data_IF_182262411163
#
_entry.id   IF_182262411163
#
_cell.length_a   1.000
_cell.length_b   1.000
_cell.length_c   1.000
_cell.angle_alpha   90.00
_cell.angle_beta   90.00
_cell.angle_gamma   90.00
#
_symmetry.space_group_name_H-M   'P 1'
#
loop_
_entity.id
_entity.type
_entity.pdbx_description
1 polymer ?
#
# COMPACT_ATOMS: atom_id res chain seq x y z
N UNK A 1 -42.48 13.32 13.19
CA UNK A 1 -41.74 12.04 12.79
C UNK A 1 -40.57 12.15 14.23
N UNK A 2 -40.46 10.97 14.89
CA UNK A 2 -40.20 11.36 16.16
C UNK A 2 -38.45 10.58 16.14
N UNK A 3 -37.77 10.53 14.47
CA UNK A 3 -36.32 10.36 14.56
C UNK A 3 -35.85 11.66 13.70
N UNK A 4 -35.76 13.15 14.31
CA UNK A 4 -34.53 14.10 13.69
C UNK A 4 -33.27 13.36 13.23
N UNK A 5 -33.14 12.92 12.18
CA UNK A 5 -31.15 12.43 12.01
C UNK A 5 -30.86 14.23 12.26
N UNK A 6 -30.06 14.53 12.95
CA UNK A 6 -28.77 15.49 12.50
C UNK A 6 -28.58 15.85 11.65
N UNK A 7 -28.74 17.02 10.97
CA UNK A 7 -28.33 17.65 9.76
C UNK A 7 -26.86 17.68 9.96
N UNK A 8 -26.08 17.02 8.41
CA UNK A 8 -24.43 16.35 8.66
C UNK A 8 -24.44 17.84 8.83
N UNK A 9 -23.00 18.25 10.09
CA UNK A 9 -22.27 19.68 9.32
C UNK A 9 -20.99 18.96 8.04
N UNK A 10 -21.51 20.40 7.51
CA UNK A 10 -21.58 20.26 6.06
C UNK A 10 -19.47 20.84 5.99
N UNK A 11 -19.39 21.12 7.27
CA UNK A 11 -18.10 21.71 7.50
C UNK A 11 -16.83 20.89 6.98
N UNK A 12 -17.01 19.65 7.21
CA UNK A 12 -15.88 18.49 6.73
C UNK A 12 -16.11 18.27 5.23
N UNK A 13 -16.86 18.41 4.61
CA UNK A 13 -17.31 18.07 3.52
C UNK A 13 -16.44 19.43 2.07
N UNK A 14 -15.80 18.47 1.43
CA UNK A 14 -15.21 19.37 0.40
C UNK A 14 -15.68 18.65 -1.23
N UNK A 15 -15.89 19.98 -1.89
CA UNK A 15 -15.67 19.24 -3.45
C UNK A 15 -13.99 19.47 -3.68
N UNK A 16 -13.66 18.23 -4.44
CA UNK A 16 -12.71 17.72 -4.95
C UNK A 16 -12.53 17.14 -6.21
N UNK A 17 -12.36 17.63 -7.55
CA UNK A 17 -12.59 17.35 -8.74
C UNK A 17 -11.42 15.95 -8.40
N UNK A 18 -12.03 14.67 -9.26
CA UNK A 18 -13.51 14.65 -10.24
C UNK A 18 -15.00 14.47 -9.03
N UNK A 19 -14.88 14.69 -7.89
CA UNK A 19 -15.91 13.77 -6.81
C UNK A 19 -15.63 14.97 -5.96
N UNK A 20 -16.32 14.25 -4.44
CA UNK A 20 -16.52 14.58 -2.95
C UNK A 20 -15.89 13.94 -2.08
N UNK A 21 -14.88 15.36 -0.80
CA UNK A 21 -14.92 14.07 -0.10
C UNK A 21 -15.37 14.82 1.45
N UNK A 22 -14.87 13.17 2.36
CA UNK A 22 -15.26 13.79 3.69
C UNK A 22 -14.04 13.81 4.66
N UNK A 23 -14.27 15.04 5.11
CA UNK A 23 -12.68 14.51 6.63
C UNK A 23 -13.26 13.84 7.73
N UNK A 24 -13.16 12.76 8.35
CA UNK A 24 -13.27 12.77 9.82
C UNK A 24 -12.87 12.90 10.65
N UNK A 25 -11.68 13.84 10.94
CA UNK A 25 -10.92 14.23 11.60
C UNK A 25 -9.71 13.44 12.13
N UNK A 26 -8.64 13.66 11.89
CA UNK A 26 -7.37 13.02 11.85
C UNK A 26 -7.12 12.86 13.79
N UNK A 27 -7.15 14.76 14.40
CA UNK A 27 -6.72 14.66 15.76
C UNK A 27 -7.99 13.85 16.70
N UNK A 28 -9.46 13.74 16.23
CA UNK A 28 -10.14 13.20 16.72
C UNK A 28 -9.84 11.42 16.83
N UNK A 29 -9.83 11.46 15.30
CA UNK A 29 -9.74 9.92 15.46
C UNK A 29 -8.22 9.17 16.06
N UNK A 30 -7.28 10.03 16.50
CA UNK A 30 -6.14 9.33 17.26
C UNK A 30 -6.74 9.25 18.43
N UNK A 31 -7.10 10.94 18.86
CA UNK A 31 -7.94 10.51 20.13
C UNK A 31 -8.42 9.34 21.03
N UNK A 32 -9.29 8.68 19.67
CA UNK A 32 -10.20 7.66 20.13
C UNK A 32 -9.68 6.39 20.22
N UNK A 33 -8.59 6.42 19.08
CA UNK A 33 -7.93 5.00 18.79
C UNK A 33 -6.48 4.84 19.42
N UNK A 34 -5.43 6.24 20.11
CA UNK A 34 -4.72 5.95 20.90
C UNK A 34 -4.43 5.16 22.25
N UNK A 35 -4.04 4.36 22.54
CA UNK A 35 -4.19 4.06 24.19
C UNK A 35 -4.19 5.01 24.89
N UNK A 36 -4.67 5.33 25.99
CA UNK A 36 -4.08 6.29 27.02
C UNK A 36 -3.05 5.64 27.78
N UNK A 37 -2.44 4.65 27.83
CA UNK A 37 -1.44 4.18 28.59
C UNK A 37 -0.24 4.47 27.97
N UNK A 38 -0.20 5.06 26.42
CA UNK A 38 1.05 5.00 26.02
C UNK A 38 1.15 7.46 25.72
N UNK A 39 0.12 7.61 26.04
CA UNK A 39 -0.45 9.03 26.13
C UNK A 39 1.26 10.10 27.14
N UNK A 40 1.16 9.21 27.97
CA UNK A 40 2.63 10.32 28.61
C UNK A 40 3.68 9.96 27.96
N UNK A 41 3.80 9.16 27.55
CA UNK A 41 5.16 8.70 27.24
C UNK A 41 5.95 9.18 25.64
N UNK A 42 5.22 9.97 24.80
CA UNK A 42 5.22 9.55 23.37
C UNK A 42 5.19 11.43 22.76
N UNK A 43 6.12 11.83 22.64
CA UNK A 43 6.15 13.14 21.67
C UNK A 43 5.67 12.90 20.28
N UNK A 44 5.83 11.56 19.63
CA UNK A 44 5.69 11.96 18.28
C UNK A 44 4.77 10.39 17.98
N UNK A 45 3.77 10.42 17.33
CA UNK A 45 3.00 8.91 17.13
C UNK A 45 3.45 9.22 15.33
N UNK A 46 3.85 8.14 15.52
CA UNK A 46 4.13 7.15 13.56
C UNK A 46 2.44 6.53 13.58
N UNK A 47 2.55 6.85 12.02
CA UNK A 47 0.93 6.18 11.27
C UNK A 47 1.36 5.73 10.10
N UNK A 48 0.90 4.42 9.72
CA UNK A 48 0.62 3.99 8.71
C UNK A 48 -0.64 4.00 7.89
N UNK A 49 -0.46 5.25 6.52
CA UNK A 49 -1.54 5.48 5.87
C UNK A 49 -2.04 4.50 4.84
N UNK A 50 -2.92 3.81 4.42
CA UNK A 50 -3.44 3.27 3.44
C UNK A 50 -4.39 4.04 2.75
N UNK A 51 -4.00 3.62 0.89
CA UNK A 51 -5.31 4.73 0.54
C UNK A 51 -5.75 3.27 -0.74
N UNK A 52 -6.95 3.14 -0.96
CA UNK A 52 -7.29 1.90 -1.29
C UNK A 52 -8.50 2.56 -2.43
N UNK A 53 -8.84 2.31 -3.54
CA UNK A 53 -9.73 2.39 -4.23
C UNK A 53 -10.75 1.02 -4.23
N UNK A 54 -11.84 0.97 -4.14
CA UNK A 54 -12.91 0.31 -5.04
C UNK A 54 -13.95 0.58 -5.78
N UNK A 55 -14.65 -0.23 -6.63
CA UNK A 55 -15.52 0.36 -7.25
C UNK A 55 -16.95 -0.32 -6.67
N UNK A 56 -17.68 0.61 -6.50
CA UNK A 56 -19.24 0.59 -5.75
C UNK A 56 -19.93 -0.56 -6.07
N UNK A 57 -20.03 -0.45 -7.54
CA UNK A 57 -20.78 -0.99 -8.12
C UNK A 57 -20.66 -1.21 -9.69
N UNK A 58 -20.96 -2.58 -9.87
CA UNK A 58 -20.45 -3.16 -10.97
C UNK A 58 -20.91 -2.86 -12.51
N UNK A 59 -21.73 -2.10 -12.23
CA UNK A 59 -22.77 -0.87 -13.38
C UNK A 59 -21.94 -0.20 -13.98
N UNK A 60 -21.47 0.54 -12.85
CA UNK A 60 -21.00 2.06 -12.66
C UNK A 60 -19.37 2.08 -12.81
N UNK A 61 -18.28 3.32 -13.62
CA UNK A 61 -17.45 3.86 -13.18
C UNK A 61 -17.16 4.14 -11.99
N UNK A 62 -18.26 4.48 -11.03
CA UNK A 62 -17.72 5.08 -10.50
C UNK A 62 -16.95 4.29 -8.94
N UNK A 63 -15.72 4.87 -8.04
CA UNK A 63 -14.71 4.28 -7.66
C UNK A 63 -15.22 5.31 -6.52
N UNK A 64 -15.03 3.88 -5.09
CA UNK A 64 -14.93 5.05 -3.59
C UNK A 64 -13.63 4.75 -3.08
N UNK A 65 -12.70 6.12 -3.41
CA UNK A 65 -11.41 6.00 -2.72
C UNK A 65 -11.63 6.41 -1.17
N UNK A 66 -10.90 5.45 -0.31
CA UNK A 66 -10.78 5.57 1.38
C UNK A 66 -9.08 5.49 1.31
N UNK A 67 -9.21 7.00 2.44
CA UNK A 67 -8.02 6.89 3.18
C UNK A 67 -8.04 6.62 4.49
N UNK A 68 -7.28 5.59 4.69
CA UNK A 68 -7.09 5.21 6.25
C UNK A 68 -6.06 5.20 6.97
N UNK A 69 -5.53 5.30 7.91
CA UNK A 69 -4.37 4.99 8.48
C UNK A 69 -4.70 4.64 10.38
N UNK A 70 -3.72 3.65 10.59
CA UNK A 70 -3.41 3.20 11.86
C UNK A 70 -2.28 3.53 12.45
N UNK A 71 -2.40 3.74 14.59
CA UNK A 71 -1.40 3.73 14.68
C UNK A 71 -0.20 2.81 15.09
N UNK A 72 0.55 2.59 15.19
CA UNK A 72 1.71 1.65 15.62
C UNK A 72 2.23 2.36 16.93
N UNK A 73 2.10 2.00 18.33
CA UNK A 73 2.81 3.23 19.41
C UNK A 73 4.06 2.17 19.41
N UNK A 74 4.05 1.24 18.91
CA UNK A 74 5.60 0.39 19.02
C UNK A 74 6.90 0.04 17.85
N UNK A 75 6.70 0.59 16.81
CA UNK A 75 7.38 0.27 15.58
C UNK A 75 7.52 1.54 15.25
N UNK A 76 8.60 1.91 14.80
CA UNK A 76 8.64 2.90 13.87
C UNK A 76 8.59 2.56 12.68
N UNK A 77 7.41 3.09 11.97
CA UNK A 77 7.40 3.04 10.71
C UNK A 77 6.28 4.24 10.00
N UNK A 78 6.90 5.11 8.98
CA UNK A 78 6.02 5.95 8.32
C UNK A 78 6.26 5.49 6.84
N UNK A 79 5.10 5.14 6.69
CA UNK A 79 4.96 4.08 5.13
C UNK A 79 2.91 4.56 4.35
N UNK A 80 3.49 4.77 3.15
CA UNK A 80 2.07 4.82 2.62
C UNK A 80 1.84 3.46 1.95
N UNK A 81 1.03 3.10 2.04
CA UNK A 81 0.81 1.68 1.16
C UNK A 81 -0.35 1.65 0.64
N UNK A 82 -0.46 1.81 -0.90
CA UNK A 82 -1.80 1.46 -2.05
C UNK A 82 -0.89 0.28 -2.95
N UNK A 83 -2.28 0.41 -3.90
CA UNK A 83 -1.99 -0.75 -5.17
C UNK A 83 -1.49 0.07 -5.80
N UNK A 84 -0.70 -0.62 -7.01
CA UNK A 84 -0.27 0.36 -8.14
C UNK A 84 -1.62 1.09 -8.94
N UNK A 85 -2.58 0.85 -8.90
CA UNK A 85 -3.35 1.73 -9.85
C UNK A 85 -3.24 3.20 -8.64
N UNK A 86 -4.00 3.32 -6.94
CA UNK A 86 -3.97 4.48 -6.46
C UNK A 86 -2.46 5.05 -6.63
N UNK A 87 -1.59 4.33 -6.60
CA UNK A 87 -0.07 4.92 -6.89
C UNK A 87 0.04 6.09 -7.60
N UNK A 88 -0.08 5.55 -8.61
CA UNK A 88 0.22 6.29 -10.47
C UNK A 88 -1.02 6.99 -10.29
N UNK A 89 -1.69 7.15 -9.77
CA UNK A 89 -3.06 8.30 -9.74
C UNK A 89 -2.51 9.28 -8.88
N UNK A 90 -2.33 8.83 -7.46
CA UNK A 90 -1.57 10.18 -6.81
C UNK A 90 -0.56 10.77 -7.02
N UNK A 91 0.44 9.91 -7.43
CA UNK A 91 1.80 10.47 -8.14
C UNK A 91 1.58 10.97 -9.20
N UNK A 92 0.40 10.97 -10.47
CA UNK A 92 0.17 11.23 -11.25
C UNK A 92 1.50 10.71 -12.42
N UNK A 93 1.84 9.66 -12.75
CA UNK A 93 2.68 8.95 -12.76
C UNK A 93 2.20 7.68 -13.82
N UNK A 94 2.72 7.17 -14.74
CA UNK A 94 2.13 6.16 -15.74
C UNK A 94 1.68 4.75 -14.80
N UNK A 95 0.58 4.35 -14.92
CA UNK A 95 -0.02 2.97 -14.71
C UNK A 95 0.61 2.22 -14.68
N UNK A 96 0.38 0.71 -13.85
CA UNK A 96 1.37 -0.35 -14.07
C UNK A 96 1.34 -1.12 -15.45
N UNK A 97 0.09 -0.74 -16.46
CA UNK A 97 -0.01 -1.53 -17.73
C UNK A 97 1.18 -0.65 -18.76
N UNK A 98 1.83 0.74 -18.10
CA UNK A 98 2.36 1.26 -19.44
C UNK A 98 4.02 1.39 -19.26
N UNK A 99 4.86 1.55 -20.42
CA UNK A 99 6.12 1.11 -20.81
C UNK A 99 6.58 1.09 -19.80
N UNK A 100 6.83 2.68 -19.14
CA UNK A 100 7.93 3.34 -17.81
C UNK A 100 6.97 3.98 -16.64
N UNK A 101 6.23 2.13 -16.17
CA UNK A 101 5.58 2.42 -15.19
C UNK A 101 6.27 1.66 -13.58
N UNK A 102 7.32 1.24 -13.64
CA UNK A 102 8.16 1.22 -12.38
C UNK A 102 8.47 2.19 -11.70
N UNK A 103 7.89 2.01 -10.22
CA UNK A 103 7.83 3.75 -9.21
C UNK A 103 9.12 3.65 -8.64
N UNK A 104 10.26 2.35 -8.94
CA UNK A 104 11.29 2.28 -8.59
C UNK A 104 12.36 1.79 -9.13
N UNK A 105 12.61 1.74 -9.95
CA UNK A 105 13.91 1.83 -11.25
C UNK A 105 13.32 2.05 -12.40
N UNK A 106 14.10 2.66 -12.91
CA UNK A 106 14.29 3.40 -15.03
C UNK A 106 13.78 1.97 -16.01
N UNK A 107 13.39 0.63 -15.55
CA UNK A 107 13.44 -0.18 -16.29
C UNK A 107 11.94 -0.26 -17.19
N UNK A 108 12.74 0.07 -18.55
CA UNK A 108 11.41 0.07 -19.64
C UNK A 108 10.69 -1.30 -20.08
N UNK A 109 9.34 -1.23 -20.16
CA UNK A 109 8.49 -2.20 -20.05
C UNK A 109 8.82 -2.77 -22.03
N UNK A 110 8.25 -3.85 -22.57
CA UNK A 110 7.89 -4.23 -23.74
C UNK A 110 6.80 -4.94 -23.68
N UNK A 111 5.97 -4.29 -24.96
CA UNK A 111 4.69 -5.24 -25.45
C UNK A 111 4.74 -6.61 -25.84
N UNK A 112 4.43 -7.40 -25.48
CA UNK A 112 4.56 -8.97 -25.75
C UNK A 112 2.77 -9.36 -25.59
N UNK A 113 2.11 -10.12 -26.36
CA UNK A 113 1.09 -10.92 -26.54
C UNK A 113 -0.10 -9.99 -25.43
N UNK A 114 0.01 -8.80 -25.97
CA UNK A 114 -0.99 -8.12 -25.66
C UNK A 114 -0.65 -7.60 -24.11
N UNK A 115 0.47 -7.19 -23.51
CA UNK A 115 0.47 -6.96 -22.59
C UNK A 115 1.97 -6.29 -22.05
N UNK A 116 1.94 -4.96 -21.47
CA UNK A 116 3.66 -4.43 -20.97
C UNK A 116 4.06 -5.77 -20.50
N UNK A 117 5.51 -5.87 -20.10
CA UNK A 117 6.10 -6.97 -19.39
C UNK A 117 7.58 -6.19 -19.72
N UNK A 118 8.04 -6.95 -18.19
CA UNK A 118 9.44 -6.01 -17.91
C UNK A 118 10.68 -7.32 -18.06
N UNK A 119 11.17 -7.81 -19.36
CA UNK A 119 12.02 -9.10 -19.31
C UNK A 119 13.46 -8.76 -18.11
N UNK A 120 13.87 -10.06 -17.40
CA UNK A 120 14.67 -10.00 -16.86
C UNK A 120 15.94 -9.33 -17.84
N UNK A 121 16.84 -8.58 -16.85
CA UNK A 121 18.02 -7.93 -17.97
C UNK A 121 19.73 -8.49 -17.13
N UNK A 122 20.36 -9.53 -17.95
CA UNK A 122 21.49 -9.80 -17.26
C UNK A 122 22.40 -8.95 -17.14
N UNK A 123 22.88 -8.45 -16.31
CA UNK A 123 24.35 -7.83 -16.21
C UNK A 123 24.14 -6.07 -16.11
N UNK A 124 23.21 -5.94 -16.26
CA UNK A 124 22.67 -4.25 -15.81
C UNK A 124 21.61 -4.00 -15.28
N UNK A 125 21.50 -3.95 -13.83
CA UNK A 125 20.32 -3.36 -13.37
C UNK A 125 19.91 -1.93 -13.75
N UNK A 126 18.65 -2.04 -14.11
CA UNK A 126 18.12 -0.80 -14.02
C UNK A 126 18.49 0.56 -13.01
N UNK A 127 18.69 1.83 -13.13
CA UNK A 127 18.82 2.87 -12.28
C UNK A 127 17.61 2.88 -11.67
N UNK A 128 18.13 2.94 -10.33
CA UNK A 128 16.67 3.32 -9.25
C UNK A 128 16.34 4.58 -9.46
N UNK A 129 14.89 4.99 -9.26
CA UNK A 129 14.61 6.50 -9.01
C UNK A 129 14.90 7.03 -7.85
N UNK A 130 15.04 8.12 -7.53
CA UNK A 130 14.94 9.03 -6.84
C UNK A 130 13.81 9.96 -6.78
N UNK A 131 13.46 10.55 -5.19
CA UNK A 131 12.70 11.48 -4.75
C UNK A 131 13.55 12.89 -5.68
N UNK A 132 14.06 13.11 -5.86
CA UNK A 132 15.08 14.05 -6.93
C UNK A 132 14.80 14.06 -8.07
N UNK A 133 14.63 12.77 -8.86
CA UNK A 133 14.49 12.31 -9.97
C UNK A 133 12.70 12.49 -10.57
N UNK A 134 11.94 12.54 -9.61
CA UNK A 134 10.50 12.56 -9.47
C UNK A 134 10.22 14.14 -9.82
N UNK A 135 11.14 14.57 -8.71
CA UNK A 135 10.38 16.26 -8.72
C UNK A 135 10.78 16.67 -9.50
N UNK A 136 12.16 16.88 -9.82
CA UNK A 136 12.70 17.23 -11.37
C UNK A 136 11.94 16.82 -12.54
N UNK A 137 11.20 15.85 -12.69
CA UNK A 137 10.25 15.50 -13.97
C UNK A 137 11.65 14.66 -14.57
N UNK A 138 12.45 14.15 -14.35
CA UNK A 138 14.04 13.82 -15.47
C UNK A 138 13.12 12.85 -16.77
N UNK A 139 12.52 11.87 -16.18
CA UNK A 139 12.11 10.85 -16.78
C UNK A 139 10.23 11.18 -17.49
N UNK A 140 10.56 12.11 -18.54
CA UNK A 140 9.00 12.56 -18.96
C UNK A 140 8.29 11.48 -19.34
N UNK A 141 8.59 9.95 -19.97
CA UNK A 141 7.79 8.94 -19.93
C UNK A 141 7.33 8.18 -19.04
N UNK A 142 7.58 9.00 -17.82
CA UNK A 142 7.09 8.24 -16.51
C UNK A 142 5.87 8.93 -16.16
N UNK A 143 6.07 10.25 -16.13
CA UNK A 143 5.23 11.28 -15.83
C UNK A 143 3.79 11.41 -16.58
N UNK A 144 2.79 11.48 -16.35
CA UNK A 144 1.71 11.86 -16.86
C UNK A 144 1.26 13.14 -16.63
N UNK A 145 1.24 13.82 -15.42
CA UNK A 145 0.87 15.49 -14.93
C UNK A 145 1.86 15.99 -14.38
N UNK A 146 1.47 16.84 -13.79
CA UNK A 146 2.48 17.73 -12.75
C UNK A 146 2.66 17.04 -11.67
N UNK A 147 4.13 17.06 -10.60
CA UNK A 147 4.36 16.00 -9.50
C UNK A 147 2.99 16.72 -8.45
N UNK A 148 2.66 15.16 -7.70
CA UNK A 148 1.96 15.24 -6.96
C UNK A 148 2.49 16.36 -5.45
N UNK A 149 1.28 16.91 -4.92
CA UNK A 149 1.16 17.74 -3.84
C UNK A 149 2.13 16.80 -2.95
N UNK A 150 2.10 15.83 -2.92
CA UNK A 150 2.79 14.76 -1.53
C UNK A 150 4.11 15.44 -1.90
N UNK A 151 4.88 15.68 -2.90
CA UNK A 151 6.60 16.13 -2.87
C UNK A 151 6.29 17.65 -1.54
N UNK A 152 5.52 18.03 -1.25
CA UNK A 152 5.64 19.54 -0.86
C UNK A 152 5.79 18.77 0.91
N UNK A 153 5.33 17.46 1.48
CA UNK A 153 5.22 17.07 2.36
C UNK A 153 6.77 16.86 2.83
N UNK A 154 7.17 17.74 4.22
CA UNK A 154 8.45 18.07 4.76
C UNK A 154 9.27 16.49 4.73
N UNK A 155 10.43 16.24 4.41
CA UNK A 155 10.86 14.50 5.12
C UNK A 155 9.71 13.64 4.01
N UNK A 156 9.77 13.70 3.48
CA UNK A 156 8.52 12.43 2.51
C UNK A 156 9.37 11.92 1.14
N UNK A 157 9.62 11.04 1.39
CA UNK A 157 10.11 10.66 -0.38
C UNK A 157 9.10 9.76 -1.14
N UNK A 158 8.54 10.16 -1.87
CA UNK A 158 7.47 10.05 -2.85
C UNK A 158 7.84 8.44 -3.47
N UNK A 159 9.03 7.94 -3.80
CA UNK A 159 9.87 6.79 -4.23
C UNK A 159 9.83 5.98 -2.92
N UNK A 160 10.70 6.45 -1.79
CA UNK A 160 10.66 5.43 -0.89
C UNK A 160 9.72 5.32 0.26
N UNK A 161 9.18 6.19 0.61
CA UNK A 161 7.88 5.93 1.46
C UNK A 161 6.65 5.50 1.12
N UNK A 162 6.25 5.19 -0.06
CA UNK A 162 5.17 4.70 -0.64
C UNK A 162 5.88 2.99 -0.76
N UNK A 163 5.23 1.82 -0.18
CA UNK A 163 6.05 0.55 -0.46
C UNK A 163 5.33 0.35 -1.28
N UNK A 164 6.25 -0.99 -1.92
CA UNK A 164 5.68 -2.01 -3.37
C UNK A 164 4.53 -2.54 -2.53
N UNK A 165 3.43 -2.82 -2.61
CA UNK A 165 1.96 -3.36 -2.00
C UNK A 165 2.35 -4.91 -1.96
N UNK A 166 2.98 -5.79 -0.79
CA UNK A 166 2.97 -6.98 -0.28
C UNK A 166 1.55 -7.52 -0.50
N UNK A 167 0.77 -7.11 -0.43
CA UNK A 167 -0.22 -8.12 -0.77
C UNK A 167 -1.21 -8.06 -2.38
N UNK A 168 -1.26 -6.79 -3.18
CA UNK A 168 -1.66 -6.80 -4.40
C UNK A 168 -0.37 -7.29 -5.35
N UNK A 169 0.98 -7.67 -4.98
CA UNK A 169 2.28 -7.84 -6.06
C UNK A 169 2.47 -9.10 -5.14
N UNK A 170 2.47 -9.54 -3.60
CA UNK A 170 3.14 -11.00 -3.80
C UNK A 170 2.06 -12.01 -3.50
N UNK A 171 1.25 -12.08 -3.08
CA UNK A 171 0.05 -12.29 -2.42
C UNK A 171 -1.39 -12.66 -3.79
N UNK A 172 -1.80 -11.70 -3.82
CA UNK A 172 -2.60 -11.80 -5.43
C UNK A 172 -2.19 -11.85 -6.37
N UNK A 173 -1.21 -11.59 -6.51
CA UNK A 173 -0.29 -11.77 -7.78
C UNK A 173 0.60 -13.33 -8.28
N UNK A 174 1.64 -12.90 -7.50
CA UNK A 174 2.96 -13.64 -7.89
C UNK A 174 2.16 -15.24 -7.48
N UNK A 175 1.89 -15.40 -5.97
CA UNK A 175 1.57 -16.75 -4.96
C UNK A 175 0.34 -17.17 -6.08
N UNK A 176 -0.46 -16.53 -6.49
CA UNK A 176 -2.25 -16.66 -7.31
C UNK A 176 -1.23 -17.58 -8.52
N UNK A 177 -0.97 -16.23 -8.79
CA UNK A 177 -0.32 -17.04 -10.80
C UNK A 177 0.70 -18.41 -10.44
N UNK A 178 1.53 -18.63 -9.27
CA UNK A 178 1.81 -19.91 -9.28
C UNK A 178 1.08 -21.03 -9.41
N UNK A 179 0.18 -21.38 -8.21
CA UNK A 179 -0.74 -21.58 -7.52
C UNK A 179 -1.58 -21.80 -9.31
N UNK A 180 -1.99 -20.66 -10.15
CA UNK A 180 -2.99 -21.52 -11.18
C UNK A 180 -2.00 -21.83 -12.12
N UNK A 181 -0.23 -21.63 -12.68
CA UNK A 181 -0.05 -22.24 -13.57
C UNK A 181 0.63 -23.51 -13.18
N UNK A 182 0.27 -23.99 -11.64
CA UNK A 182 0.77 -25.46 -11.31
C UNK A 182 -0.11 -25.89 -11.34
N UNK A 183 -1.23 -25.72 -11.23
CA UNK A 183 -2.81 -26.39 -10.60
C UNK A 183 -3.61 -26.68 -12.31
N UNK A 184 -3.75 -25.29 -13.37
CA UNK A 184 -4.35 -25.44 -14.53
C UNK A 184 -4.00 -24.72 -15.54
N UNK A 185 -2.28 -24.73 -15.52
CA UNK A 185 -1.77 -24.37 -16.60
C UNK A 185 -1.30 -25.38 -17.53
N UNK A 186 -0.51 -24.97 -18.28
CA UNK A 186 -0.07 -26.15 -19.24
C UNK A 186 0.42 -27.23 -18.50
N UNK A 187 0.58 -28.39 -19.38
CA UNK A 187 0.54 -29.56 -19.27
C UNK A 187 2.49 -29.58 -18.31
N UNK A 188 3.32 -29.22 -19.63
CA UNK A 188 4.83 -28.55 -18.86
C UNK A 188 5.14 -28.38 -17.58
N UNK A 189 3.86 -27.25 -17.25
CA UNK A 189 4.64 -26.78 -15.85
C UNK A 189 3.01 -26.61 -14.75
N UNK A 190 2.87 -27.89 -14.76
CA UNK A 190 1.32 -28.52 -13.58
C UNK A 190 2.09 -29.60 -12.54
N UNK A 191 1.93 -29.39 -11.56
CA UNK A 191 2.51 -30.16 -10.61
C UNK A 191 1.04 -31.11 -11.10
N UNK A 192 1.93 -33.07 -10.72
CA UNK A 192 1.07 -33.96 -10.20
C UNK A 192 0.35 -34.13 -9.21
N UNK A 193 -0.81 -33.96 -8.55
CA UNK A 193 -1.69 -33.79 -7.14
C UNK A 193 -1.06 -34.50 -6.20
N UNK A 194 -0.19 -35.54 -6.03
CA UNK A 194 0.74 -35.99 -4.76
C UNK A 194 1.60 -35.25 -4.41
N UNK A 195 2.55 -34.29 -5.60
CA UNK A 195 3.88 -33.47 -5.29
C UNK A 195 3.24 -32.58 -4.80
N UNK A 196 1.97 -31.37 -5.16
CA UNK A 196 1.10 -30.68 -4.64
C UNK A 196 1.19 -30.85 -2.91
N UNK A 197 0.49 -32.11 -2.83
CA UNK A 197 0.92 -32.23 -0.98
C UNK A 197 1.96 -32.42 -0.41
N UNK A 198 2.80 -33.21 -1.05
CA UNK A 198 4.16 -32.71 -0.75
C UNK A 198 4.70 -31.23 -0.32
N UNK A 199 4.41 -31.15 -1.25
CA UNK A 199 5.12 -29.13 -1.46
C UNK A 199 4.65 -28.84 -0.04
N UNK A 200 3.04 -28.79 0.11
CA UNK A 200 2.29 -28.26 1.05
C UNK A 200 2.77 -28.51 2.47
N UNK A 201 3.11 -29.62 2.42
CA UNK A 201 3.24 -30.49 3.63
C UNK A 201 4.87 -29.81 4.30
N UNK A 202 5.56 -29.79 2.90
CA UNK A 202 6.97 -29.17 3.56
C UNK A 202 6.65 -28.02 3.92
N UNK A 203 6.26 -27.08 2.85
CA UNK A 203 6.23 -25.46 3.49
C UNK A 203 5.72 -25.22 4.97
N UNK A 204 4.26 -25.97 5.07
CA UNK A 204 4.25 -25.89 6.86
C UNK A 204 5.35 -26.83 7.85
N UNK A 205 5.75 -27.51 7.19
CA UNK A 205 6.81 -27.77 8.03
C UNK A 205 8.27 -26.68 8.28
N UNK A 206 8.69 -26.08 7.17
CA UNK A 206 9.35 -24.82 7.11
C UNK A 206 9.19 -23.89 7.70
N UNK A 207 7.83 -23.50 7.79
CA UNK A 207 6.88 -22.17 8.65
C UNK A 207 7.62 -22.07 10.25
N UNK A 208 8.17 -23.03 10.59
CA UNK A 208 9.18 -23.34 11.75
C UNK A 208 10.62 -22.34 11.87
N UNK A 209 11.17 -22.60 10.58
CA UNK A 209 12.23 -22.34 10.35
C UNK A 209 12.55 -21.03 9.68
N UNK A 210 11.78 -20.07 9.54
CA UNK A 210 11.98 -18.65 8.50
C UNK A 210 13.21 -18.07 9.00
N UNK A 211 14.04 -17.44 8.26
CA UNK A 211 15.03 -16.40 8.68
C UNK A 211 15.19 -15.42 8.80
N UNK A 212 15.43 -15.09 10.07
CA UNK A 212 15.43 -13.40 10.38
C UNK A 212 16.14 -12.76 9.22
N UNK A 213 16.21 -11.08 9.62
CA UNK A 213 16.75 -10.06 8.97
C UNK A 213 18.13 -10.58 8.34
N UNK A 214 18.80 -10.97 8.69
CA UNK A 214 19.91 -11.29 8.61
C UNK A 214 20.29 -12.08 7.15
N UNK A 215 19.41 -12.40 6.67
CA UNK A 215 19.70 -12.99 4.95
C UNK A 215 19.31 -12.14 4.22
N UNK A 216 18.69 -10.84 4.45
CA UNK A 216 18.28 -10.04 3.38
C UNK A 216 18.75 -10.34 1.85
N UNK A 217 20.61 -9.97 1.88
CA UNK A 217 20.74 -9.92 0.46
C UNK A 217 20.83 -11.57 -0.10
N UNK A 218 20.87 -12.58 0.67
CA UNK A 218 20.48 -13.90 0.39
C UNK A 218 19.33 -14.55 -0.43
N UNK A 219 17.89 -13.55 0.59
CA UNK A 219 16.68 -13.21 -0.51
C UNK A 219 16.63 -12.40 -1.72
N UNK A 220 17.09 -11.59 -1.70
CA UNK A 220 17.66 -10.92 -2.89
C UNK A 220 17.80 -11.57 -3.77
N UNK A 221 19.20 -12.44 -3.79
CA UNK A 221 19.39 -13.37 -4.99
C UNK A 221 18.61 -14.22 -5.52
N UNK A 222 17.87 -14.76 -4.56
CA UNK A 222 16.99 -15.74 -4.56
C UNK A 222 15.88 -14.80 -5.18
N UNK A 223 15.32 -14.17 -4.87
CA UNK A 223 13.93 -13.18 -5.77
C UNK A 223 14.85 -13.07 -7.40
N UNK A 224 15.55 -12.61 -7.70
CA UNK A 224 16.23 -11.97 -8.89
C UNK A 224 16.67 -13.83 -9.32
N UNK A 225 16.87 -14.36 -8.91
CA UNK A 225 17.13 -15.62 -9.47
C UNK A 225 15.65 -16.45 -10.26
N UNK A 226 14.87 -16.17 -9.19
CA UNK A 226 13.60 -16.70 -9.55
C UNK A 226 12.61 -15.89 -10.34
N UNK A 227 12.95 -14.66 -10.62
CA UNK A 227 12.72 -13.65 -11.51
C UNK A 227 13.27 -14.53 -13.40
N UNK A 228 14.73 -14.53 -13.07
CA UNK A 228 15.41 -15.42 -13.92
C UNK A 228 14.96 -16.47 -14.48
N UNK A 229 14.70 -17.23 -13.40
CA UNK A 229 14.39 -19.08 -13.99
C UNK A 229 12.69 -18.77 -14.12
N UNK A 230 11.62 -17.84 -13.70
CA UNK A 230 10.24 -17.63 -14.01
C UNK A 230 10.13 -17.27 -15.54
N UNK A 231 11.42 -16.40 -16.46
CA UNK A 231 11.19 -16.44 -17.84
C UNK A 231 11.25 -17.07 -18.52
N UNK A 232 12.54 -18.03 -18.46
CA UNK A 232 12.85 -19.37 -18.69
C UNK A 232 11.88 -20.70 -18.77
N UNK A 233 11.04 -20.57 -17.70
CA UNK A 233 10.25 -21.71 -17.07
C UNK A 233 8.76 -21.43 -18.03
N UNK A 234 8.23 -20.17 -17.78
CA UNK A 234 7.06 -19.83 -18.13
C UNK A 234 7.22 -18.37 -19.10
N UNK A 235 7.81 -18.00 -19.51
CA UNK A 235 7.92 -17.34 -20.75
C UNK A 235 7.80 -15.83 -20.15
N UNK A 236 8.91 -14.96 -21.29
CA UNK A 236 9.18 -13.37 -20.80
C UNK A 236 7.77 -12.97 -20.80
N UNK A 237 6.83 -13.03 -21.72
CA UNK A 237 5.09 -12.65 -21.61
C UNK A 237 4.66 -12.45 -20.51
N UNK A 238 4.62 -13.42 -19.29
CA UNK A 238 4.36 -13.58 -18.12
C UNK A 238 5.10 -12.58 -17.04
N UNK A 239 6.54 -12.22 -17.64
CA UNK A 239 6.57 -11.05 -16.35
C UNK A 239 6.09 -9.62 -16.24
N UNK A 240 5.28 -9.23 -15.84
CA UNK A 240 4.54 -8.37 -15.75
C UNK A 240 4.96 -7.10 -14.29
N UNK A 241 4.17 -5.93 -14.27
CA UNK A 241 4.93 -4.83 -13.37
C UNK A 241 5.10 -5.96 -11.84
N UNK A 242 3.74 -6.40 -11.34
CA UNK A 242 4.35 -7.34 -10.45
C UNK A 242 5.47 -8.27 -10.00
N UNK A 243 5.54 -8.94 -11.31
CA UNK A 243 6.41 -10.62 -11.00
C UNK A 243 8.14 -9.08 -11.15
N UNK A 244 8.27 -8.02 -12.07
CA UNK A 244 9.26 -7.16 -12.00
C UNK A 244 9.38 -6.47 -10.37
N UNK A 245 8.25 -6.18 -9.53
CA UNK A 245 8.35 -5.48 -8.36
C UNK A 245 9.21 -6.60 -7.74
N UNK A 246 8.96 -8.46 -7.61
CA UNK A 246 9.86 -8.58 -6.63
C UNK A 246 11.09 -7.71 -6.25
N UNK A 247 11.97 -7.60 -7.30
CA UNK A 247 13.13 -7.00 -7.19
C UNK A 247 13.25 -6.17 -6.39
N UNK A 248 12.26 -5.20 -5.72
CA UNK A 248 12.60 -4.03 -4.90
C UNK A 248 11.36 -4.23 -3.30
N UNK A 249 11.08 -5.73 -3.03
CA UNK A 249 10.89 -5.94 -2.36
C UNK A 249 11.72 -6.30 -1.03
N UNK A 250 12.81 -6.58 -1.10
CA UNK A 250 13.87 -6.39 -0.10
C UNK A 250 14.10 -4.99 0.24
N UNK A 251 14.02 -3.78 -0.46
CA UNK A 251 14.56 -2.85 -0.22
C UNK A 251 13.01 -2.11 0.53
N UNK A 252 12.08 -2.56 0.66
CA UNK A 252 10.70 -2.32 1.57
C UNK A 252 11.19 -3.19 2.49
N UNK A 253 11.58 -4.39 2.74
CA UNK A 253 11.68 -5.16 3.79
C UNK A 253 13.29 -4.46 4.67
N UNK A 254 14.34 -3.78 3.87
CA UNK A 254 15.52 -3.37 4.89
C UNK A 254 14.67 -1.54 5.46
N UNK A 255 13.65 -1.28 4.70
CA UNK A 255 12.71 0.22 5.03
C UNK A 255 11.75 0.09 6.62
N UNK A 256 11.14 -0.86 5.90
CA UNK A 256 9.41 -1.34 6.58
C UNK A 256 10.25 -2.21 7.20
N UNK A 257 10.65 -3.32 7.66
CA UNK A 257 10.59 -4.44 8.67
C UNK A 257 9.92 -5.22 7.73
N UNK A 258 9.46 -6.34 8.74
CA UNK A 258 8.34 -7.63 8.48
C UNK A 258 7.31 -7.38 7.46
N UNK A 259 6.80 -7.67 6.13
CA UNK A 259 6.04 -6.75 5.09
C UNK A 259 4.55 -6.61 5.32
N UNK A 260 4.11 -7.49 6.03
CA UNK A 260 2.96 -7.42 6.84
C UNK A 260 2.85 -5.96 7.70
N UNK A 261 4.18 -5.21 7.66
CA UNK A 261 4.13 -3.80 8.19
C UNK A 261 3.80 -2.95 7.02
N UNK A 262 3.80 -3.15 6.07
CA UNK A 262 3.76 -1.95 5.03
C UNK A 262 2.28 -2.85 4.11
N UNK A 263 1.75 -3.82 4.49
CA UNK A 263 0.47 -4.68 3.69
C UNK A 263 -0.75 -3.65 3.26
N UNK A 264 -1.05 -3.78 2.25
CA UNK A 264 -2.96 -3.10 2.61
C UNK A 264 -3.98 -4.06 3.27
N UNK A 265 -3.10 -4.96 3.90
CA UNK A 265 -4.85 -6.23 4.15
C UNK A 265 -5.60 -5.40 5.41
N UNK A 266 -5.30 -4.56 6.23
CA UNK A 266 -5.77 -3.58 7.34
C UNK A 266 -6.90 -3.11 6.90
N UNK A 267 -6.30 -2.53 4.95
CA UNK A 267 -6.97 -1.03 5.12
C UNK A 267 -8.49 -2.14 3.78
N UNK A 268 -8.40 -2.71 3.52
CA UNK A 268 -9.07 -3.52 2.70
C UNK A 268 -10.21 -4.20 3.36
N UNK A 269 -9.67 -5.06 4.63
CA UNK A 269 -10.83 -5.52 5.61
C UNK A 269 -11.53 -4.28 5.82
N UNK A 270 -11.13 -3.33 6.38
CA UNK A 270 -11.39 -2.12 6.70
C UNK A 270 -13.06 -2.02 5.97
N UNK A 271 -12.37 -1.46 4.67
CA UNK A 271 -13.00 -1.40 3.56
C UNK A 271 -14.28 -1.85 3.09
N UNK A 272 -13.78 -3.26 3.08
CA UNK A 272 -15.38 -4.14 2.91
C UNK A 272 -15.85 -4.04 4.11
N UNK A 273 -15.74 -3.44 5.41
CA UNK A 273 -16.62 -2.92 6.48
C UNK A 273 -17.12 -1.42 5.96
N UNK A 274 -16.75 -0.48 5.53
CA UNK A 274 -17.23 1.12 4.94
C UNK A 274 -18.41 0.19 4.16
N UNK A 275 -18.16 -0.20 3.17
CA UNK A 275 -19.21 -0.86 1.67
C UNK A 275 -20.29 -1.56 1.86
N UNK A 276 -20.14 -2.42 3.22
CA UNK A 276 -21.71 -3.01 3.97
C UNK A 276 -22.32 -1.57 4.69
N UNK A 277 -21.83 -0.71 4.43
CA UNK A 277 -22.67 0.72 5.00
C UNK A 277 -23.48 1.57 3.76
N UNK A 278 -22.84 1.32 2.67
CA UNK A 278 -23.38 1.77 1.46
C UNK A 278 -24.59 0.47 0.49
N UNK A 279 -25.82 1.15 0.76
CA UNK A 279 -26.95 0.38 0.85
C UNK A 279 -27.50 0.35 -0.94
N UNK A 280 -27.33 1.76 -1.83
CA UNK A 280 -28.19 2.29 -2.72
C UNK A 280 -26.51 3.06 -3.78
N UNK A 281 -26.78 2.89 -4.50
CA UNK A 281 -25.58 3.93 -5.27
C UNK A 281 -25.88 5.74 -5.44
N UNK A 282 -27.08 5.98 -4.83
CA UNK A 282 -27.08 7.22 -4.50
C UNK A 282 -26.68 7.94 -3.31
N UNK A 283 -25.12 8.82 -3.35
CA UNK A 283 -24.78 9.42 -2.81
C UNK A 283 -24.31 8.49 -1.55
N UNK A 284 -22.40 7.65 -1.84
CA UNK A 284 -22.40 6.65 -1.39
C UNK A 284 -21.76 7.42 0.00
N UNK A 285 -20.82 8.66 -0.34
CA UNK A 285 -20.30 9.46 0.44
C UNK A 285 -21.21 9.55 1.61
N UNK A 286 -22.02 10.01 1.70
CA UNK A 286 -22.94 10.82 2.42
C UNK A 286 -23.96 9.26 3.16
N UNK A 287 -23.96 8.48 2.32
CA UNK A 287 -24.37 7.10 3.65
C UNK A 287 -23.76 6.83 4.26
N UNK A 288 -21.90 6.74 3.85
CA UNK A 288 -20.59 6.23 4.91
C UNK A 288 -20.75 7.08 6.17
N UNK A 289 -20.82 8.89 5.84
CA UNK A 289 -20.91 9.57 6.61
C UNK A 289 -21.90 9.23 7.84
N UNK A 290 -22.89 9.78 6.95
CA UNK A 290 -24.35 9.65 8.14
C UNK A 290 -23.94 7.86 9.14
N UNK A 291 -23.85 7.04 8.40
CA UNK A 291 -23.97 5.74 9.25
C UNK A 291 -22.42 6.03 10.43
N UNK A 292 -21.39 6.61 9.87
CA UNK A 292 -20.48 6.61 10.99
C UNK A 292 -20.98 7.56 11.93
N UNK A 293 -21.23 8.41 11.66
CA UNK A 293 -21.95 9.00 13.03
C UNK A 293 -22.87 8.52 14.00
N UNK A 294 -23.34 7.82 13.51
CA UNK A 294 -24.40 7.07 13.84
C UNK A 294 -23.73 5.90 14.97
N UNK A 295 -22.85 5.42 14.35
CA UNK A 295 -22.01 4.33 15.18
C UNK A 295 -21.35 5.10 16.23
N UNK A 296 -20.57 6.21 16.18
CA UNK A 296 -20.15 6.94 16.85
C UNK A 296 -20.47 7.74 18.11
N UNK A 297 -21.82 7.59 17.68
CA UNK A 297 -23.01 7.97 18.69
C UNK A 297 -23.32 6.72 19.64
N UNK A 298 -23.30 5.80 19.00
CA UNK A 298 -23.82 4.56 20.05
C UNK A 298 -22.48 3.56 20.57
N UNK A 299 -21.29 4.17 20.40
CA UNK A 299 -20.20 3.70 21.38
C UNK A 299 -20.34 3.88 22.42
N UNK A 300 -20.31 3.50 23.79
CA UNK A 300 -20.04 3.70 24.92
C UNK A 300 -18.94 4.99 25.54
N UNK A 301 -19.35 6.19 26.17
CA UNK A 301 -18.50 7.69 26.28
C UNK A 301 -17.72 6.58 27.37
N UNK A 302 -16.70 5.87 26.89
CA UNK A 302 -15.37 5.79 28.29
C UNK A 302 -15.31 7.36 28.73
N UNK A 303 -15.75 7.39 29.88
CA UNK A 303 -15.66 8.59 30.44
C UNK A 303 -13.58 8.84 30.65
N UNK A 304 -13.07 8.56 29.75
CA UNK A 304 -11.16 9.49 29.91
C UNK A 304 -11.48 10.94 30.19
N UNK A 305 -10.66 11.52 31.44
CA UNK A 305 -10.96 12.54 31.40
C UNK A 305 -10.40 13.36 30.16
N UNK A 306 -11.02 14.53 30.12
CA UNK A 306 -10.33 15.18 28.89
C UNK A 306 -8.88 14.67 28.65
N UNK A 307 -8.29 14.57 27.08
CA UNK A 307 -7.69 13.93 27.27
C UNK A 307 -6.87 15.65 26.33
N UNK A 308 -5.38 16.07 27.36
CA UNK A 308 -4.79 17.06 26.67
C UNK A 308 -4.76 17.16 25.21
N UNK A 309 -5.67 18.34 24.55
CA UNK A 309 -5.64 18.53 22.91
C UNK A 309 -4.97 18.25 22.24
N UNK A 310 -4.52 17.40 21.03
CA UNK A 310 -3.24 17.24 20.41
C UNK A 310 -3.29 18.39 19.97
N UNK A 311 -2.31 19.28 19.88
CA UNK A 311 -1.93 20.59 19.65
C UNK A 311 -0.73 20.15 18.45
N UNK A 312 -1.81 20.20 17.12
CA UNK A 312 -0.55 19.96 15.77
C UNK A 312 0.57 21.19 15.87
N UNK A 313 1.93 21.04 16.00
CA UNK A 313 2.78 21.73 16.67
C UNK A 313 3.98 21.84 15.94
N UNK A 314 5.23 22.78 15.64
CA UNK A 314 6.63 21.95 15.30
C UNK A 314 7.03 21.84 13.91
N UNK A 315 7.59 22.35 13.57
CA UNK A 315 8.82 21.83 12.16
C UNK A 315 9.30 20.28 13.09
N UNK A 316 9.49 19.38 11.76
CA UNK A 316 9.56 17.84 12.23
C UNK A 316 11.21 17.51 12.69
N UNK A 317 11.71 17.57 13.44
CA UNK A 317 13.50 17.32 13.49
C UNK A 317 13.55 15.61 13.40
N UNK A 318 14.48 15.47 12.75
CA UNK A 318 15.01 14.14 12.53
C UNK A 318 15.40 13.43 13.41
N UNK A 319 15.09 12.23 13.49
CA UNK A 319 15.64 10.82 14.21
C UNK A 319 15.26 9.98 13.20
N UNK A 320 16.27 10.37 12.55
CA UNK A 320 17.14 9.22 11.47
C UNK A 320 18.59 8.80 11.48
N UNK A 321 19.14 8.84 12.82
CA UNK A 321 20.23 8.30 13.28
C UNK A 321 20.61 7.52 14.59
N UNK A 322 20.97 6.40 15.28
CA UNK A 322 21.10 6.26 16.71
C UNK A 322 22.43 7.20 16.75
N UNK A 323 22.50 8.27 17.90
CA UNK A 323 22.72 9.05 18.12
C UNK A 323 24.41 8.32 18.11
N UNK A 324 25.84 9.10 17.50
CA UNK A 324 27.06 8.74 17.90
C UNK A 324 27.61 9.92 17.61
N UNK A 325 27.86 10.95 18.43
CA UNK A 325 29.12 11.93 18.69
C UNK A 325 29.57 13.08 17.70
N UNK A 326 29.77 13.86 18.47
CA UNK A 326 30.82 14.92 18.09
C UNK A 326 30.58 15.66 16.43
N UNK A 327 30.30 16.85 16.24
CA UNK A 327 30.63 18.05 16.64
C UNK A 327 29.35 19.33 16.72
#
# INVERSE_FOLDING_TARGET
TILQTQALDNSNFHSVEPGNYYHFGLANGIQQHFPSSLQNNTSVIKIVAGIDSQPLFKSTAEEFLSILAYIRPHIIIDVLCCDAPAKSFILQTKGHAGFSSCSRCEHEGTYLLNRITFPYTSGNQPSKRTHQNYNSRSDEEYHIGNTSILVTIPYFDVVADFSMDYQHLVCLSIVRKMNYLWMKGPVSVRYPSLKIEEISKTLVGLRKNIPCGHYIDIVRKILDNFIKQFEILYGRHLLTHNVHGLNHICDDYIKFGPLDNCSTFSFENYMSTLKILIRKPDKPLIQVVKRCNEINLLKPQIQNETPADFHFSGSHEPTFTPLTENV
#
